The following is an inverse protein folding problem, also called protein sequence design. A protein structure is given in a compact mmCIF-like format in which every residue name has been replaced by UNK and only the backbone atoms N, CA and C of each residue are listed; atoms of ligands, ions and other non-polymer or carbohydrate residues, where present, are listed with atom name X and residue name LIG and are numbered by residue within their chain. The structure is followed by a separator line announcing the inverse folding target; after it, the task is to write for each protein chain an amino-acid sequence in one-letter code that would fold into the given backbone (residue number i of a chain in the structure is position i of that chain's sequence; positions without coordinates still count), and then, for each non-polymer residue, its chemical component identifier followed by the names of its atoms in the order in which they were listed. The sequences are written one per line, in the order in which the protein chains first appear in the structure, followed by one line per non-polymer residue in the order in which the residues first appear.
data_IF_771241386407
#
_entry.id   IF_771241386407
#
_cell.length_a   1.000
_cell.length_b   1.000
_cell.length_c   1.000
_cell.angle_alpha   90.00
_cell.angle_beta   90.00
_cell.angle_gamma   90.00
#
_symmetry.space_group_name_H-M   'P 1'
#
loop_
_entity.id
_entity.type
_entity.pdbx_description
1 polymer ?
#
# COMPACT_ATOMS: atom_id res chain seq x y z
N UNK A 1 16.69 -23.40 -10.63
CA UNK A 1 16.43 -21.93 -10.84
C UNK A 1 16.10 -22.00 -9.38
N UNK A 2 16.70 -20.13 -9.12
CA UNK A 2 16.07 -19.84 -7.70
C UNK A 2 14.92 -20.08 -7.36
N UNK A 3 14.46 -20.52 -6.11
CA UNK A 3 13.45 -20.74 -5.97
C UNK A 3 12.77 -19.56 -4.77
N UNK A 4 14.10 -18.61 -4.31
CA UNK A 4 13.38 -17.21 -3.65
C UNK A 4 14.13 -16.26 -4.55
N UNK A 5 13.46 -15.24 -4.83
CA UNK A 5 14.26 -14.28 -5.25
C UNK A 5 14.20 -12.91 -3.59
N UNK A 6 15.39 -12.71 -3.65
CA UNK A 6 15.87 -11.70 -2.61
C UNK A 6 16.27 -10.50 -3.30
N UNK A 7 15.60 -9.22 -2.96
CA UNK A 7 15.54 -8.04 -3.23
C UNK A 7 16.79 -7.38 -2.91
N UNK A 8 17.67 -6.83 -3.88
CA UNK A 8 18.75 -6.19 -3.02
C UNK A 8 18.09 -4.71 -2.66
N UNK A 9 17.30 -4.26 -2.82
CA UNK A 9 17.00 -2.61 -2.11
C UNK A 9 16.13 -2.31 -1.07
N UNK A 10 16.18 -1.55 -0.44
CA UNK A 10 15.53 -1.62 0.81
C UNK A 10 14.09 -0.33 0.57
N UNK A 11 13.33 -0.68 -1.15
CA UNK A 11 12.54 0.16 -1.17
C UNK A 11 11.26 -0.30 -0.05
N UNK A 12 10.30 0.85 0.28
CA UNK A 12 9.31 0.25 1.33
C UNK A 12 9.59 -0.22 2.76
N UNK A 13 10.93 0.48 3.03
CA UNK A 13 11.15 -0.22 4.68
C UNK A 13 10.70 0.51 5.43
N UNK A 14 9.67 1.51 5.34
CA UNK A 14 8.85 2.17 6.23
C UNK A 14 7.69 1.33 6.89
N UNK A 15 7.31 1.67 8.06
CA UNK A 15 6.34 0.95 8.51
C UNK A 15 4.58 1.18 7.95
N UNK A 16 3.12 0.66 7.96
CA UNK A 16 2.56 1.33 7.56
C UNK A 16 1.50 1.59 8.51
N UNK A 17 1.84 1.79 9.65
CA UNK A 17 1.50 2.48 11.09
C UNK A 17 2.18 4.20 10.64
N UNK A 18 3.43 3.97 10.76
CA UNK A 18 3.88 5.19 10.61
C UNK A 18 3.79 6.04 9.06
N UNK A 19 3.37 5.42 8.37
CA UNK A 19 2.41 6.33 6.63
C UNK A 19 1.09 6.66 7.20
N UNK A 20 0.65 5.40 7.86
CA UNK A 20 -0.79 5.98 8.57
C UNK A 20 -1.22 7.15 9.04
N UNK A 21 -0.58 7.21 10.40
CA UNK A 21 -0.19 8.33 11.07
C UNK A 21 0.39 9.46 10.51
N UNK A 22 1.30 9.46 9.39
CA UNK A 22 1.73 10.56 8.59
C UNK A 22 0.18 11.07 7.86
N UNK A 23 -0.12 10.90 7.27
CA UNK A 23 -1.29 10.65 6.14
C UNK A 23 -2.29 11.62 7.26
N UNK A 24 -2.58 11.34 8.55
CA UNK A 24 -3.37 11.83 9.58
C UNK A 24 -2.89 13.37 9.75
N UNK A 25 -1.84 13.21 10.20
CA UNK A 25 -1.57 14.65 10.73
C UNK A 25 -1.12 15.75 9.53
N UNK A 26 -1.45 15.02 8.02
CA UNK A 26 -1.34 16.08 7.60
C UNK A 26 -2.31 16.11 6.51
N UNK A 27 -3.47 15.23 6.70
CA UNK A 27 -5.20 15.60 6.76
C UNK A 27 -5.74 16.81 7.94
N UNK A 28 -4.95 16.14 9.07
CA UNK A 28 -5.88 16.72 10.10
C UNK A 28 -5.30 18.36 10.14
N UNK A 29 -3.67 18.81 9.28
CA UNK A 29 -3.56 19.71 9.23
C UNK A 29 -2.57 20.45 10.10
N UNK A 30 -1.98 19.26 10.96
CA UNK A 30 -1.30 19.30 12.17
C UNK A 30 0.39 19.98 11.46
N UNK A 31 0.85 19.17 10.93
CA UNK A 31 1.71 19.09 10.28
C UNK A 31 1.92 19.54 8.73
N UNK A 32 2.28 20.26 8.27
CA UNK A 32 3.15 20.08 6.56
C UNK A 32 4.00 19.07 6.06
N UNK A 33 4.18 18.46 5.04
CA UNK A 33 4.19 17.22 4.29
C UNK A 33 5.82 16.51 4.84
N UNK A 34 6.58 17.81 4.85
CA UNK A 34 8.08 17.92 5.41
C UNK A 34 8.73 17.26 6.62
N UNK A 35 7.80 18.03 7.47
CA UNK A 35 7.34 17.93 9.31
C UNK A 35 7.08 16.13 8.96
N UNK A 36 5.76 15.89 8.64
CA UNK A 36 5.48 14.62 8.77
C UNK A 36 6.45 13.41 8.26
N UNK A 37 6.93 13.67 7.38
CA UNK A 37 7.68 12.51 6.38
C UNK A 37 8.77 12.46 7.18
N UNK A 38 9.68 13.51 8.15
CA UNK A 38 10.76 13.61 8.83
C UNK A 38 10.24 12.91 10.32
N UNK A 39 9.12 13.18 11.11
CA UNK A 39 8.90 12.86 12.36
C UNK A 39 8.45 11.01 12.04
N UNK A 40 7.90 10.53 10.71
CA UNK A 40 7.26 9.28 10.86
C UNK A 40 8.53 8.49 10.04
N UNK A 41 9.44 9.14 10.21
CA UNK A 41 10.78 8.42 8.82
C UNK A 41 10.29 7.74 7.79
N UNK A 42 9.00 8.56 6.98
CA UNK A 42 8.68 7.80 5.57
C UNK A 42 8.84 9.00 4.44
N UNK A 43 9.57 8.41 3.17
CA UNK A 43 9.67 9.61 1.94
C UNK A 43 8.77 10.50 1.78
N UNK A 44 8.64 11.54 1.83
CA UNK A 44 8.43 12.32 1.12
C UNK A 44 6.96 12.39 0.41
N UNK A 45 7.63 11.83 -0.96
CA UNK A 45 7.07 11.40 -2.33
C UNK A 45 6.15 10.49 -1.70
N UNK A 46 6.29 9.59 -1.12
CA UNK A 46 5.45 8.41 -1.04
C UNK A 46 4.13 8.64 -0.19
N UNK A 47 4.37 10.12 0.83
CA UNK A 47 3.20 10.46 1.84
C UNK A 47 2.56 11.83 0.59
N UNK A 48 3.11 12.18 -0.25
CA UNK A 48 2.05 13.08 -0.84
C UNK A 48 1.24 12.43 -1.92
N UNK A 49 2.14 11.53 -2.35
CA UNK A 49 1.28 10.39 -3.27
C UNK A 49 -0.14 9.97 -2.58
N UNK A 50 0.04 9.45 -1.29
CA UNK A 50 -0.83 8.62 -0.50
C UNK A 50 -1.95 10.03 -0.58
N UNK A 51 -1.03 10.51 0.43
CA UNK A 51 -2.45 11.85 0.60
C UNK A 51 -3.10 12.80 -0.65
N UNK A 52 -2.76 12.73 -1.76
CA UNK A 52 -3.26 13.14 -2.74
C UNK A 52 -5.03 11.72 -3.13
N UNK A 53 -4.48 10.58 -2.88
CA UNK A 53 -5.34 9.43 -3.25
C UNK A 53 -6.26 9.69 -2.10
N UNK A 54 -6.31 10.07 -1.01
CA UNK A 54 -7.12 9.96 0.36
C UNK A 54 -7.95 11.66 -0.61
N UNK A 55 -7.72 12.62 -0.43
CA UNK A 55 -8.42 13.82 -0.72
C UNK A 55 -9.00 13.17 -2.05
N UNK A 56 -8.79 12.66 -2.87
CA UNK A 56 -9.43 12.53 -4.34
C UNK A 56 -10.60 11.21 -3.33
N UNK A 57 -10.67 11.24 -2.53
CA UNK A 57 -11.59 10.22 -1.93
C UNK A 57 -11.89 8.25 -2.44
N UNK A 58 -10.24 8.38 -3.25
CA UNK A 58 -10.48 7.18 -3.89
C UNK A 58 -10.00 6.06 -3.11
N UNK A 59 -9.29 6.21 -1.39
CA UNK A 59 -8.94 5.52 -0.82
C UNK A 59 -9.33 5.90 0.61
N UNK A 60 -9.26 5.17 1.86
CA UNK A 60 -9.22 5.79 3.52
C UNK A 60 -7.84 5.62 3.43
N UNK A 61 -7.39 6.02 4.80
CA UNK A 61 -6.42 6.19 5.21
C UNK A 61 -5.71 5.21 5.50
N UNK A 62 -6.36 4.35 5.87
CA UNK A 62 -5.60 3.04 6.27
C UNK A 62 -5.60 2.16 5.14
N UNK A 63 -6.48 2.33 3.66
CA UNK A 63 -5.81 1.39 2.41
C UNK A 63 -5.31 2.36 1.95
N UNK A 64 -4.84 3.92 1.99
CA UNK A 64 -4.17 4.39 1.64
C UNK A 64 -2.77 4.08 1.97
N UNK A 65 -2.09 3.66 3.38
CA UNK A 65 -1.49 2.86 4.22
C UNK A 65 -1.16 1.73 3.96
N UNK A 66 -1.77 0.80 3.39
CA UNK A 66 -1.23 -0.43 2.65
C UNK A 66 0.12 -0.40 1.97
N UNK A 67 1.19 -1.50 1.79
CA UNK A 67 2.44 -1.28 1.28
C UNK A 67 1.98 -1.86 -0.39
N UNK A 68 0.56 -2.27 -0.49
CA UNK A 68 0.10 -2.51 -1.92
C UNK A 68 -0.57 -1.51 -2.79
N UNK A 69 -1.10 -1.83 -3.83
CA UNK A 69 -2.39 -1.41 -4.61
C UNK A 69 -2.11 0.09 -4.92
N UNK A 70 -0.38 0.81 -4.93
CA UNK A 70 -0.32 1.89 -6.01
C UNK A 70 -0.30 1.78 -7.49
N UNK A 71 0.31 0.37 -7.43
CA UNK A 71 0.80 0.44 -8.85
C UNK A 71 -0.57 0.02 -9.49
N UNK A 72 -0.05 0.21 -11.30
CA UNK A 72 -1.01 0.20 -12.48
C UNK A 72 -1.53 -1.16 -12.35
N UNK A 73 -1.02 -2.21 -11.75
CA UNK A 73 -2.04 -3.20 -12.13
C UNK A 73 -2.24 -3.54 -10.94
N UNK A 74 -3.80 -3.92 -10.92
CA UNK A 74 -5.23 -4.09 -10.51
C UNK A 74 -5.56 -5.33 -10.41
N UNK A 75 -5.72 -5.96 -9.21
CA UNK A 75 -6.65 -7.27 -9.48
C UNK A 75 -7.54 -7.60 -10.77
N UNK A 76 -7.11 -8.25 -11.27
CA UNK A 76 -8.68 -8.86 -12.36
C UNK A 76 -9.68 -9.49 -11.97
N UNK A 77 -9.55 -10.22 -10.72
CA UNK A 77 -10.73 -10.91 -10.10
C UNK A 77 -10.67 -10.58 -9.47
N UNK A 78 -12.37 -10.43 -8.59
CA UNK A 78 -12.46 -10.21 -7.46
C UNK A 78 -12.80 -11.46 -6.76
N UNK A 79 -12.66 -11.21 -5.46
CA UNK A 79 -12.28 -12.23 -4.24
C UNK A 79 -13.26 -13.27 -3.93
N UNK A 80 -14.06 -12.90 -4.74
CA UNK A 80 -15.34 -14.02 -5.71
C UNK A 80 -14.85 -14.89 -6.53
N UNK A 81 -14.39 -14.55 -7.66
CA UNK A 81 -13.94 -14.98 -8.70
C UNK A 81 -12.94 -15.70 -8.70
N UNK A 82 -11.73 -15.33 -7.89
CA UNK A 82 -10.84 -15.73 -7.07
C UNK A 82 -10.94 -17.72 -6.17
N UNK A 83 -11.80 -17.16 -5.95
CA UNK A 83 -12.46 -18.36 -4.51
C UNK A 83 -12.92 -19.51 -5.72
N UNK A 84 -13.67 -19.06 -6.77
CA UNK A 84 -14.32 -20.16 -7.32
C UNK A 84 -14.06 -20.30 -8.16
N UNK A 85 -12.12 -20.00 -8.70
CA UNK A 85 -10.90 -20.64 -9.10
C UNK A 85 -10.11 -21.95 -8.68
N UNK A 86 -10.24 -21.32 -7.14
CA UNK A 86 -9.83 -22.10 -6.26
C UNK A 86 -10.43 -23.38 -6.31
N UNK A 87 -11.27 -23.25 -6.16
CA UNK A 87 -12.73 -24.40 -5.65
C UNK A 87 -12.30 -25.51 -7.00
N UNK A 88 -12.38 -24.58 -8.33
CA UNK A 88 -12.36 -26.03 -9.83
C UNK A 88 -10.99 -26.41 -9.56
N UNK A 89 -9.95 -25.77 -9.20
CA UNK A 89 -8.34 -26.42 -9.66
C UNK A 89 -7.92 -26.90 -8.83
N UNK A 90 -8.02 -26.58 -7.57
CA UNK A 90 -7.96 -27.94 -6.42
C UNK A 90 -7.92 -29.26 -7.07
N UNK A 91 -9.42 -29.56 -7.01
CA UNK A 91 -9.49 -31.07 -7.43
C UNK A 91 -8.65 -31.18 -8.62
N UNK A 92 -8.60 -30.59 -9.67
CA UNK A 92 -7.82 -31.36 -10.79
C UNK A 92 -6.41 -31.06 -10.71
N UNK A 93 -5.66 -30.94 -9.30
CA UNK A 93 -4.33 -31.36 -9.06
C UNK A 93 -4.04 -32.54 -8.20
N UNK A 94 -5.35 -32.94 -7.90
CA UNK A 94 -5.66 -34.50 -6.85
C UNK A 94 -4.79 -35.88 -8.01
#
# INVERSE_FOLDING_TARGET
MPRTYQRNTNRQSWSQESIEGAIEEVLSGRMGYLKAAKSFTVPQSTLEDRVKKVRSNQLTSKQAASKGGLGLCTTVFSEQQERELVYHILPLES
#
